data_IF_509907791584
#
_entry.id   IF_509907791584
#
_cell.length_a   1.000
_cell.length_b   1.000
_cell.length_c   1.000
_cell.angle_alpha   90.00
_cell.angle_beta   90.00
_cell.angle_gamma   90.00
#
_symmetry.space_group_name_H-M   'P 1'
#
loop_
_entity.id
_entity.type
_entity.pdbx_description
1 polymer ?
#
# COMPACT_ATOMS: atom_id res chain seq x y z
N UNK A 1 3.82 5.27 -2.02
CA UNK A 1 2.51 6.41 -2.03
C UNK A 1 2.59 6.02 -0.04
N UNK A 2 2.67 7.00 0.46
CA UNK A 2 1.90 6.95 1.86
C UNK A 2 0.26 6.32 2.17
N UNK A 3 0.14 5.25 3.06
CA UNK A 3 -1.24 5.30 3.65
C UNK A 3 -1.95 6.35 4.12
N UNK A 4 -3.08 6.07 4.26
CA UNK A 4 -3.84 7.28 4.81
C UNK A 4 -3.90 7.38 6.41
N UNK A 5 -3.78 8.14 7.44
CA UNK A 5 -4.02 8.23 8.59
C UNK A 5 -4.97 8.04 9.38
N UNK A 6 -6.00 7.77 8.65
CA UNK A 6 -7.01 7.71 8.88
C UNK A 6 -7.25 5.82 8.82
N UNK A 7 -6.95 5.49 7.98
CA UNK A 7 -6.98 3.91 7.67
C UNK A 7 -5.88 3.33 8.90
N UNK A 8 -5.03 3.92 8.92
CA UNK A 8 -3.60 3.60 9.74
C UNK A 8 -4.26 3.11 11.49
N UNK A 9 -5.46 4.50 11.96
CA UNK A 9 -6.01 4.23 13.60
C UNK A 9 -7.34 3.80 13.61
N UNK A 10 -7.90 2.97 12.39
CA UNK A 10 -8.73 2.15 12.26
C UNK A 10 -7.90 0.97 13.53
N UNK A 11 -8.63 0.52 14.18
CA UNK A 11 -8.28 -0.76 15.28
C UNK A 11 -9.62 -2.14 15.16
N UNK A 12 -9.33 -3.29 14.91
CA UNK A 12 -9.91 -4.37 14.94
C UNK A 12 -11.44 -4.20 15.45
N UNK A 13 -12.15 -3.98 15.23
CA UNK A 13 -13.77 -4.07 16.00
C UNK A 13 -14.43 -5.70 16.35
N UNK A 14 -15.35 -6.02 16.70
CA UNK A 14 -16.16 -7.30 16.36
C UNK A 14 -16.12 -7.64 14.95
N UNK A 15 -16.27 -7.07 14.35
CA UNK A 15 -16.66 -7.94 13.04
C UNK A 15 -15.19 -8.42 12.18
N UNK A 16 -14.27 -7.14 12.36
CA UNK A 16 -12.85 -7.46 11.66
C UNK A 16 -12.39 -8.92 12.57
N UNK A 17 -12.56 -8.96 14.36
CA UNK A 17 -12.24 -10.47 14.80
C UNK A 17 -13.21 -11.61 14.07
N UNK A 18 -14.01 -11.30 13.59
CA UNK A 18 -14.75 -12.59 13.44
C UNK A 18 -14.20 -12.79 11.51
N UNK A 19 -14.02 -12.08 11.21
CA UNK A 19 -13.62 -11.78 9.56
C UNK A 19 -12.11 -12.67 9.50
N UNK A 20 -11.32 -12.43 10.62
CA UNK A 20 -9.57 -12.98 10.71
C UNK A 20 -9.92 -14.40 10.95
N UNK A 21 -11.41 -14.35 12.39
CA UNK A 21 -10.88 -16.21 12.56
C UNK A 21 -11.64 -17.18 11.59
N UNK A 22 -12.41 -16.40 10.50
CA UNK A 22 -13.14 -17.48 9.12
C UNK A 22 -12.19 -17.30 8.32
N UNK A 23 -10.79 -16.75 8.15
CA UNK A 23 -9.77 -16.52 7.29
C UNK A 23 -8.64 -17.16 7.88
N UNK A 24 -8.92 -17.74 9.02
CA UNK A 24 -7.72 -18.70 9.94
C UNK A 24 -8.26 -20.07 9.56
N UNK A 25 -9.69 -20.24 9.63
CA UNK A 25 -9.68 -21.72 8.76
C UNK A 25 -9.34 -22.72 8.25
N UNK A 26 -8.71 -23.86 8.21
CA UNK A 26 -7.60 -24.39 7.53
C UNK A 26 -7.84 -24.66 5.97
N UNK A 27 -9.19 -24.70 5.75
CA UNK A 27 -9.81 -25.14 4.42
C UNK A 27 -10.23 -23.95 3.99
N UNK A 28 -11.14 -23.39 4.62
CA UNK A 28 -12.16 -22.04 3.93
C UNK A 28 -10.96 -20.69 3.86
N UNK A 29 -10.27 -20.64 4.54
CA UNK A 29 -9.42 -19.22 4.59
C UNK A 29 -8.20 -19.39 3.56
N UNK A 30 -7.88 -20.81 3.09
CA UNK A 30 -6.96 -21.01 2.14
C UNK A 30 -7.18 -20.79 1.03
N UNK A 31 -8.66 -21.68 0.81
CA UNK A 31 -9.59 -21.28 -0.23
C UNK A 31 -9.83 -19.80 -0.82
N UNK A 32 -10.06 -18.68 0.08
CA UNK A 32 -10.32 -17.45 -0.18
C UNK A 32 -9.21 -16.97 -0.24
N UNK A 33 -8.32 -17.19 0.56
CA UNK A 33 -6.74 -16.56 0.00
C UNK A 33 -6.49 -17.46 -1.34
N UNK A 34 -6.10 -18.11 -2.21
CA UNK A 34 -5.94 -18.56 -3.40
C UNK A 34 -6.63 -17.74 -4.62
N UNK A 35 -8.19 -17.42 -4.14
CA UNK A 35 -9.10 -16.82 -4.89
C UNK A 35 -8.61 -15.17 -5.08
N UNK A 36 -8.30 -14.67 -4.07
CA UNK A 36 -8.20 -13.15 -3.53
C UNK A 36 -6.41 -13.05 -4.43
N UNK A 37 -5.45 -13.83 -4.62
CA UNK A 37 -4.64 -13.76 -4.69
C UNK A 37 -4.24 -15.17 -6.08
N UNK A 38 -5.18 -15.19 -6.62
CA UNK A 38 -5.13 -15.27 -7.84
C UNK A 38 -4.89 -14.61 -8.92
N UNK A 39 -3.71 -15.29 -10.06
CA UNK A 39 -3.19 -14.39 -11.14
C UNK A 39 -4.28 -13.54 -11.71
N UNK A 40 -5.46 -13.91 -11.51
CA UNK A 40 -6.26 -12.37 -12.70
C UNK A 40 -6.86 -11.95 -11.90
N UNK A 41 -6.86 -11.82 -10.44
CA UNK A 41 -6.89 -11.36 -9.44
C UNK A 41 -5.78 -10.34 -9.01
N UNK A 42 -4.57 -10.55 -9.00
CA UNK A 42 -3.40 -10.04 -9.04
C UNK A 42 -3.38 -9.06 -9.83
N UNK A 43 -3.59 -9.61 -11.45
CA UNK A 43 -3.65 -8.61 -12.05
C UNK A 43 -4.73 -7.29 -12.33
N UNK A 44 -5.82 -7.46 -12.25
CA UNK A 44 -7.12 -6.54 -12.23
C UNK A 44 -6.60 -5.67 -10.85
N UNK A 45 -5.72 -5.65 -10.19
CA UNK A 45 -5.92 -5.02 -9.23
C UNK A 45 -4.57 -4.31 -9.50
N UNK A 46 -3.72 -4.46 -9.37
CA UNK A 46 -2.39 -4.13 -10.24
C UNK A 46 -3.10 -3.09 -11.44
N UNK A 47 -3.86 -3.31 -12.64
CA UNK A 47 -4.34 -2.37 -13.44
C UNK A 47 -5.23 -1.37 -12.78
N UNK A 48 -5.72 -1.57 -11.99
CA UNK A 48 -7.20 -0.75 -11.36
C UNK A 48 -6.60 0.61 -10.33
N UNK A 49 -5.56 -0.74 -9.67
CA UNK A 49 -4.98 0.39 -8.36
C UNK A 49 -3.51 0.89 -8.18
N UNK A 50 -2.86 0.39 -9.53
CA UNK A 50 -1.61 0.32 -9.07
C UNK A 50 -0.48 1.10 -10.39
N UNK A 51 -0.75 1.03 -11.46
CA UNK A 51 -0.69 1.11 -12.55
C UNK A 51 -0.96 2.54 -13.16
N UNK A 52 -0.37 3.29 -13.85
CA UNK A 52 -0.60 4.62 -14.16
C UNK A 52 -1.40 4.40 -15.91
N UNK A 53 -0.76 3.30 -16.07
CA UNK A 53 -1.01 3.22 -17.71
C UNK A 53 -1.45 1.71 -17.75
N UNK A 54 -3.16 1.57 -17.80
CA UNK A 54 -3.54 0.47 -17.52
C UNK A 54 -3.13 -0.36 -18.77
N UNK A 55 -2.90 0.05 -19.75
CA UNK A 55 -3.12 -0.52 -20.85
C UNK A 55 -2.02 -1.09 -21.36
N UNK A 56 -0.10 -0.62 -20.82
CA UNK A 56 0.74 -1.39 -20.63
C UNK A 56 1.09 -1.97 -19.42
N UNK A 57 0.96 -2.26 -18.57
CA UNK A 57 0.91 -2.90 -17.40
C UNK A 57 2.32 -3.64 -17.11
N UNK A 58 3.17 -3.17 -16.06
CA UNK A 58 4.70 -4.05 -16.29
C UNK A 58 4.07 -5.41 -15.68
N UNK A 59 4.53 -6.76 -16.75
CA UNK A 59 4.10 -7.88 -16.55
C UNK A 59 4.93 -8.04 -15.50
N UNK A 60 6.51 -8.03 -15.49
CA UNK A 60 7.02 -9.01 -14.51
C UNK A 60 7.04 -8.15 -13.20
N UNK A 61 6.70 -7.12 -13.07
CA UNK A 61 6.34 -6.54 -11.98
C UNK A 61 5.14 -7.71 -10.93
N UNK A 62 4.23 -7.31 -12.33
CA UNK A 62 2.44 -8.38 -11.99
C UNK A 62 3.18 -9.99 -11.80
N UNK A 63 4.21 -10.90 -12.18
CA UNK A 63 4.39 -11.83 -12.05
C UNK A 63 5.41 -12.09 -10.75
N UNK A 64 6.17 -11.01 -10.25
CA UNK A 64 7.04 -10.57 -8.85
C UNK A 64 5.60 -10.55 -7.93
N UNK A 65 4.94 -10.15 -7.83
CA UNK A 65 3.71 -10.03 -7.00
C UNK A 65 3.14 -11.34 -6.80
N UNK A 66 2.96 -11.98 -7.45
CA UNK A 66 1.80 -12.84 -7.46
C UNK A 66 3.04 -13.85 -6.99
N UNK A 67 4.10 -14.55 -7.50
CA UNK A 67 5.11 -15.04 -6.62
C UNK A 67 5.36 -14.69 -5.34
N UNK A 68 5.44 -13.41 -5.05
CA UNK A 68 5.56 -13.11 -3.64
C UNK A 68 4.38 -13.22 -2.61
N UNK A 69 3.58 -13.34 -3.30
CA UNK A 69 1.78 -13.49 -2.18
C UNK A 69 2.01 -15.50 -2.40
N UNK A 70 2.59 -15.79 -2.82
CA UNK A 70 2.87 -17.46 -3.26
C UNK A 70 3.61 -18.43 -2.24
N UNK A 71 4.88 -16.77 -1.95
CA UNK A 71 5.78 -18.05 -1.33
C UNK A 71 6.15 -18.39 -0.06
N UNK A 72 5.19 -17.91 0.90
CA UNK A 72 4.40 -18.10 2.40
C UNK A 72 3.97 -19.59 2.40
N UNK A 73 3.37 -20.20 0.98
CA UNK A 73 2.40 -21.18 1.34
C UNK A 73 0.89 -20.94 1.80
N UNK A 74 0.99 -21.90 2.97
CA UNK A 74 -0.33 -22.00 2.99
C UNK A 74 -0.53 -20.97 4.43
N UNK A 75 0.76 -20.70 4.71
CA UNK A 75 0.83 -19.29 6.38
C UNK A 75 0.72 -17.68 5.21
N UNK A 76 0.91 -17.79 4.18
CA UNK A 76 0.34 -16.61 3.58
C UNK A 76 -0.71 -15.86 3.70
N UNK A 77 -1.56 -16.59 3.90
CA UNK A 77 -2.78 -16.35 4.22
C UNK A 77 -2.99 -15.64 5.43
N UNK A 78 -2.48 -15.95 6.26
CA UNK A 78 -2.52 -15.18 7.88
C UNK A 78 -1.99 -13.76 8.03
N UNK A 79 -1.45 -13.74 7.41
CA UNK A 79 -0.89 -12.06 6.77
C UNK A 79 -1.98 -11.68 5.95
N UNK A 80 -2.72 -12.28 5.10
CA UNK A 80 -3.65 -11.15 4.12
C UNK A 80 -5.00 -10.96 5.45
N UNK A 81 -5.56 -12.34 6.30
CA UNK A 81 -6.44 -12.52 7.40
C UNK A 81 -5.84 -11.02 8.60
N UNK A 82 -4.43 -10.89 8.34
CA UNK A 82 -4.49 -9.84 10.11
C UNK A 82 -4.61 -8.27 8.95
N UNK A 83 -3.98 -8.47 7.87
CA UNK A 83 -4.19 -6.83 6.74
C UNK A 83 -5.82 -6.92 6.62
N UNK A 84 -6.49 -7.69 6.59
CA UNK A 84 -7.75 -7.54 5.73
C UNK A 84 -8.84 -7.73 7.03
N UNK A 85 -7.98 -8.03 8.34
CA UNK A 85 -8.98 -7.43 9.38
C UNK A 85 -8.54 -6.91 10.69
N UNK A 86 -7.38 -5.61 10.05
CA UNK A 86 -6.99 -4.36 10.21
C UNK A 86 -5.93 -4.38 12.15
N UNK A 87 -5.49 -5.72 12.02
CA UNK A 87 -4.64 -6.14 12.85
C UNK A 87 -2.76 -5.56 12.78
N UNK A 88 -2.69 -5.25 11.36
CA UNK A 88 -1.92 -5.02 11.16
C UNK A 88 -1.74 -3.13 11.40
N UNK A 89 -2.74 -2.38 11.41
CA UNK A 89 -2.93 -1.09 11.93
C UNK A 89 -2.36 -0.69 12.71
N UNK A 90 -1.20 0.64 12.30
CA UNK A 90 -0.49 1.50 13.64
C UNK A 90 -0.61 2.83 13.42
N UNK A 91 -1.63 3.17 14.60
CA UNK A 91 -1.24 5.11 15.05
C UNK A 91 -0.52 4.99 15.20
N UNK A 92 0.27 5.78 13.59
CA UNK A 92 1.89 6.73 14.02
C UNK A 92 1.68 8.12 13.97
N UNK A 93 0.50 8.71 14.15
CA UNK A 93 0.50 9.81 14.20
C UNK A 93 1.17 10.78 15.61
N UNK A 94 1.06 9.96 16.66
CA UNK A 94 2.12 10.72 17.66
C UNK A 94 3.61 10.32 17.64
N UNK A 95 4.13 9.44 17.10
CA UNK A 95 5.59 9.26 16.49
C UNK A 95 5.85 10.38 15.26
N UNK A 96 4.91 10.65 14.39
CA UNK A 96 4.74 11.84 13.31
C UNK A 96 4.91 13.42 13.57
N UNK A 97 4.30 13.18 15.28
CA UNK A 97 4.44 14.43 15.66
C UNK A 97 5.85 14.94 16.48
N UNK A 98 6.61 14.19 16.71
CA UNK A 98 7.44 13.96 17.68
C UNK A 98 9.24 13.62 16.59
N UNK A 99 8.85 13.63 15.13
CA UNK A 99 9.49 14.12 14.41
C UNK A 99 10.24 15.57 14.02
N UNK A 100 11.73 16.34 14.43
CA UNK A 100 12.14 17.13 14.08
C UNK A 100 12.59 17.11 12.63
N UNK A 101 13.12 15.98 12.52
CA UNK A 101 13.69 16.35 10.81
C UNK A 101 12.69 16.35 9.94
N UNK A 102 13.60 17.11 8.65
CA UNK A 102 12.36 17.20 7.49
C UNK A 102 12.22 15.83 6.72
N UNK A 103 10.75 15.81 6.48
CA UNK A 103 9.97 14.91 6.38
C UNK A 103 9.23 14.69 4.72
N UNK A 104 9.88 13.65 3.68
CA UNK A 104 9.37 13.85 2.12
C UNK A 104 8.58 12.73 1.89
N UNK A 105 7.45 13.11 1.50
CA UNK A 105 6.67 12.29 1.12
C UNK A 105 6.51 12.20 -0.03
N UNK A 106 6.54 11.17 -1.27
CA UNK A 106 6.79 10.77 -2.30
C UNK A 106 5.34 10.66 -2.51
N UNK A 107 4.94 10.97 -4.25
CA UNK A 107 3.43 10.35 -4.24
C UNK A 107 3.62 10.35 -5.93
N UNK A 108 2.97 9.46 -6.71
CA UNK A 108 2.49 9.66 -7.93
C UNK A 108 1.20 11.02 -8.31
N UNK A 109 1.31 11.24 -9.47
CA UNK A 109 0.17 12.63 -9.89
C UNK A 109 -0.98 12.05 -9.87
N UNK A 110 -1.21 10.22 -10.53
CA UNK A 110 -2.44 10.38 -10.05
C UNK A 110 -3.19 9.19 -9.46
N UNK A 111 -2.31 9.23 -8.45
CA UNK A 111 -2.83 8.72 -6.83
C UNK A 111 -3.98 9.26 -6.39
N UNK A 112 -5.03 7.68 -6.23
CA UNK A 112 -6.46 8.19 -5.54
C UNK A 112 -6.07 9.12 -3.92
N UNK A 113 -6.46 10.07 -3.87
CA UNK A 113 -6.81 11.15 -2.99
C UNK A 113 -5.13 11.19 -2.41
N UNK A 114 -4.24 11.49 -3.29
CA UNK A 114 -3.38 11.95 -2.73
C UNK A 114 -3.08 13.08 -1.92
N UNK A 115 -3.46 14.04 -3.00
CA UNK A 115 -3.84 15.63 -1.96
C UNK A 115 -4.03 15.47 -0.46
N UNK A 116 -5.09 14.56 -0.53
CA UNK A 116 -5.53 14.30 1.16
C UNK A 116 -5.07 13.90 2.10
N UNK A 117 -4.56 12.71 1.69
CA UNK A 117 -3.24 12.14 2.24
C UNK A 117 -2.53 12.76 3.00
N UNK A 118 -1.57 13.41 1.68
CA UNK A 118 -0.48 14.87 2.45
C UNK A 118 -0.80 15.46 2.85
N UNK A 119 -2.09 16.45 3.11
CA UNK A 119 -2.46 17.56 3.88
C UNK A 119 -2.79 16.84 4.75
N UNK A 120 -3.25 15.58 5.44
CA UNK A 120 -3.67 15.14 6.84
C UNK A 120 -2.14 14.72 7.27
N UNK A 121 -0.94 14.44 6.75
CA UNK A 121 0.44 14.58 6.97
C UNK A 121 1.22 15.43 7.74
N UNK A 122 1.12 16.56 6.71
CA UNK A 122 1.27 18.18 6.90
C UNK A 122 0.42 18.84 8.11
N UNK A 123 -1.05 18.60 8.01
CA UNK A 123 -1.88 18.84 9.39
C UNK A 123 -1.27 18.03 11.22
N UNK A 124 -0.77 16.94 10.47
CA UNK A 124 0.02 15.94 12.19
C UNK A 124 1.35 16.59 12.20
N UNK A 125 2.07 16.96 11.02
CA UNK A 125 3.82 17.51 11.34
C UNK A 125 4.12 18.44 9.77
N UNK A 126 4.09 19.58 10.15
CA UNK A 126 4.28 20.80 9.17
C UNK A 126 5.70 20.58 9.06
N UNK A 127 6.63 19.92 8.98
CA UNK A 127 7.96 19.33 8.66
C UNK A 127 7.93 18.74 7.18
N UNK A 128 6.42 18.02 6.66
CA UNK A 128 6.34 17.21 6.10
C UNK A 128 6.57 17.97 4.48
N UNK A 129 7.19 17.43 3.44
CA UNK A 129 7.25 17.89 2.22
C UNK A 129 6.70 17.37 1.54
N UNK A 130 6.32 17.71 0.18
CA UNK A 130 5.69 16.68 -0.74
C UNK A 130 6.11 16.66 -1.91
N UNK A 131 6.57 15.49 -2.58
CA UNK A 131 6.88 15.28 -3.86
C UNK A 131 6.35 14.84 -4.90
N UNK A 132 5.53 15.47 -6.11
CA UNK A 132 4.90 14.67 -6.93
C UNK A 132 5.26 14.05 -8.34
N UNK A 133 5.49 12.88 -8.64
CA UNK A 133 6.14 12.61 -9.68
C UNK A 133 4.70 12.07 -10.78
N UNK A 134 5.41 12.78 -11.92
CA UNK A 134 4.14 13.07 -13.29
C UNK A 134 4.25 11.75 -13.80
N UNK A 135 3.43 11.68 -14.30
CA UNK A 135 2.82 10.22 -15.37
C UNK A 135 3.00 8.66 -14.56
N UNK A 136 2.49 9.34 -13.12
CA UNK A 136 2.93 7.84 -12.44
C UNK A 136 1.89 7.58 -11.36
N UNK A 137 1.26 6.52 -10.34
CA UNK A 137 0.32 6.21 -9.86
C UNK A 137 0.63 5.71 -8.63
N UNK A 138 0.74 4.48 -8.37
CA UNK A 138 0.95 3.90 -6.89
C UNK A 138 2.78 3.75 -6.81
N UNK A 139 3.45 3.35 -8.03
CA UNK A 139 4.45 2.99 -7.83
C UNK A 139 5.66 4.46 -8.75
N UNK A 140 5.67 5.11 -8.16
CA UNK A 140 6.35 5.88 -8.88
C UNK A 140 8.35 5.74 -9.01
N UNK A 141 8.54 5.18 -8.37
CA UNK A 141 9.87 4.82 -8.15
C UNK A 141 10.61 3.12 -9.26
N UNK A 142 9.32 2.89 -9.53
CA UNK A 142 8.86 1.79 -10.83
C UNK A 142 8.77 2.27 -11.70
N UNK A 143 7.30 2.79 -12.35
CA UNK A 143 6.79 3.62 -13.36
C UNK A 143 7.90 4.46 -14.11
N UNK A 144 8.28 5.76 -13.10
CA UNK A 144 9.27 6.88 -13.76
C UNK A 144 10.94 6.71 -12.68
N UNK A 145 11.32 5.89 -13.24
CA UNK A 145 12.52 5.65 -12.37
C UNK A 145 13.98 6.69 -11.97
N UNK A 146 14.02 7.24 -13.08
CA UNK A 146 14.78 8.30 -13.59
C UNK A 146 14.61 9.99 -13.20
N UNK A 147 12.98 9.90 -12.78
CA UNK A 147 12.32 11.03 -12.42
C UNK A 147 12.30 10.89 -10.95
N UNK A 148 11.98 9.79 -10.59
CA UNK A 148 12.23 9.53 -8.86
C UNK A 148 13.41 9.59 -8.58
N UNK A 149 14.54 9.74 -9.08
CA UNK A 149 15.74 9.49 -8.79
C UNK A 149 16.35 10.86 -9.32
N UNK A 150 16.13 11.92 -9.78
CA UNK A 150 16.24 13.33 -9.97
C UNK A 150 15.56 13.79 -8.74
N UNK A 151 14.49 13.50 -8.76
CA UNK A 151 13.97 14.46 -7.25
C UNK A 151 13.82 14.14 -6.19
N UNK A 152 14.63 12.70 -5.67
CA UNK A 152 14.82 12.45 -4.40
C UNK A 152 16.45 12.61 -4.07
N UNK A 153 17.38 12.58 -5.52
CA UNK A 153 18.59 13.33 -5.10
C UNK A 153 19.24 14.78 -4.95
N UNK A 154 18.22 15.08 -4.81
CA UNK A 154 18.17 16.89 -4.12
C UNK A 154 18.51 16.67 -2.82
N UNK A 155 17.92 15.52 -2.24
CA UNK A 155 17.79 15.57 -0.52
C UNK A 155 18.93 14.66 0.16
N UNK A 156 20.02 14.57 -1.12
CA UNK A 156 21.07 13.77 -0.75
C UNK A 156 22.25 13.92 -1.35
#
# INVERSE_FOLDING_TARGET
NPVSLSSLKQMPGKKEKLLRRCLEIPVFGTLVYHMVVSRDAVNNEFIENYAFDPFHPDRDLQDAYYEAAHRGGCYAKNVYANKASKYMNIDITRGLKEIDNSLYIVEGEAENNGEAIIEAYQNVNPSVEAVTIKETKHFPHVEAPEQFLEQVGIFF
#
